data_IF_410595635971
#
_entry.id   IF_410595635971
#
_cell.length_a   1.000
_cell.length_b   1.000
_cell.length_c   1.000
_cell.angle_alpha   90.00
_cell.angle_beta   90.00
_cell.angle_gamma   90.00
#
_symmetry.space_group_name_H-M   'P 1'
#
loop_
_entity.id
_entity.type
_entity.pdbx_description
1 polymer ?
#
# COMPACT_ATOMS: atom_id res chain seq x y z
N UNK A 1 -7.00 -14.69 -13.77
CA UNK A 1 -6.61 -13.06 -12.74
C UNK A 1 -7.88 -11.89 -13.29
N UNK A 2 -8.42 -11.45 -12.58
CA UNK A 2 -9.13 -10.42 -13.18
C UNK A 2 -8.34 -9.28 -13.77
N UNK A 3 -8.23 -8.38 -14.97
CA UNK A 3 -7.31 -7.26 -15.15
C UNK A 3 -8.05 -6.05 -14.84
N UNK A 4 -7.35 -5.73 -13.87
CA UNK A 4 -8.05 -4.28 -13.14
C UNK A 4 -7.86 -3.54 -14.23
N UNK A 5 -8.72 -2.36 -14.67
CA UNK A 5 -8.24 -1.23 -15.64
C UNK A 5 -8.19 -0.08 -15.02
N UNK A 6 -6.89 0.24 -14.93
CA UNK A 6 -6.25 1.37 -13.87
C UNK A 6 -7.01 2.41 -14.52
N UNK A 7 -7.53 2.58 -15.92
CA UNK A 7 -8.48 3.56 -15.99
C UNK A 7 -9.53 3.88 -15.53
N UNK A 8 -10.29 2.76 -15.10
CA UNK A 8 -11.97 2.79 -14.44
C UNK A 8 -11.64 3.10 -13.04
N UNK A 9 -10.76 3.61 -12.46
CA UNK A 9 -10.11 4.17 -11.40
C UNK A 9 -10.20 5.78 -11.10
N UNK A 10 -10.46 6.15 -12.25
CA UNK A 10 -10.69 7.54 -12.50
C UNK A 10 -9.46 8.30 -11.81
N UNK A 11 -8.31 7.69 -12.32
CA UNK A 11 -7.01 8.56 -11.61
C UNK A 11 -6.96 9.79 -12.93
N UNK A 12 -7.55 11.00 -12.33
CA UNK A 12 -7.39 12.11 -13.24
C UNK A 12 -5.98 13.07 -12.70
N UNK A 13 -4.51 12.57 -12.91
CA UNK A 13 -3.98 13.05 -12.57
C UNK A 13 -2.92 13.20 -10.87
N UNK A 14 -3.15 11.96 -10.60
CA UNK A 14 -2.26 11.15 -9.54
C UNK A 14 -1.10 10.38 -10.10
N UNK A 15 -0.41 10.58 -9.43
CA UNK A 15 1.26 9.20 -9.49
C UNK A 15 0.63 7.56 -9.50
N UNK A 16 0.87 6.91 -10.65
CA UNK A 16 0.32 5.44 -10.57
C UNK A 16 0.95 4.69 -9.46
N UNK A 17 2.30 5.14 -9.49
CA UNK A 17 2.50 4.36 -7.51
C UNK A 17 2.20 5.21 -6.44
N UNK A 18 2.19 6.23 -6.84
CA UNK A 18 1.49 6.41 -5.06
C UNK A 18 -0.24 5.95 -4.86
N UNK A 19 -1.23 5.90 -6.12
CA UNK A 19 -2.04 5.20 -6.26
C UNK A 19 -2.37 3.90 -5.74
N UNK A 20 -0.90 3.39 -6.30
CA UNK A 20 -0.72 1.84 -5.98
C UNK A 20 -0.73 1.14 -4.64
N UNK A 21 0.29 2.51 -4.02
CA UNK A 21 1.11 2.11 -2.96
C UNK A 21 -0.50 2.48 -2.03
N UNK A 22 -1.36 3.53 -1.83
CA UNK A 22 -2.42 3.94 -1.04
C UNK A 22 -3.30 2.62 -1.10
N UNK A 23 -3.31 2.12 -2.50
CA UNK A 23 -4.88 1.02 -2.44
C UNK A 23 -4.05 0.05 -1.68
N UNK A 24 -3.26 -0.38 -2.13
CA UNK A 24 -2.53 -1.74 -1.10
C UNK A 24 -2.34 -1.74 0.22
N UNK A 25 -1.94 -0.33 0.89
CA UNK A 25 -2.26 -0.23 2.20
C UNK A 25 -3.85 -0.42 3.11
N UNK A 26 -4.32 0.44 1.72
CA UNK A 26 -6.04 0.23 2.36
C UNK A 26 -6.21 -0.84 2.59
N UNK A 27 -5.79 -1.98 1.51
CA UNK A 27 -6.14 -3.65 1.32
C UNK A 27 -5.54 -4.48 2.59
N UNK A 28 -4.22 -4.09 2.95
CA UNK A 28 -3.67 -4.61 3.99
C UNK A 28 -4.53 -4.24 5.39
N UNK A 29 -4.70 -3.21 5.42
CA UNK A 29 -5.89 -2.50 7.13
C UNK A 29 -6.91 -3.15 6.55
N UNK A 30 -7.57 -3.61 5.71
CA UNK A 30 -9.16 -3.69 6.03
C UNK A 30 -9.10 -5.81 5.91
N UNK A 31 -7.70 -6.13 5.67
CA UNK A 31 -7.27 -7.81 5.62
C UNK A 31 -7.10 -7.47 7.42
N UNK A 32 -6.54 -6.75 7.99
CA UNK A 32 -6.13 -7.03 8.95
C UNK A 32 -7.22 -6.24 10.57
N UNK A 33 -7.96 -5.40 9.65
CA UNK A 33 -8.98 -5.08 10.60
C UNK A 33 -8.75 -4.12 11.25
N UNK A 34 -7.78 -2.94 10.98
CA UNK A 34 -6.88 -2.01 11.88
C UNK A 34 -7.35 -0.94 10.73
N UNK A 35 -7.43 0.49 11.28
CA UNK A 35 -7.67 1.49 10.63
C UNK A 35 -6.52 2.29 10.09
N UNK A 36 -5.40 2.10 10.30
CA UNK A 36 -3.97 2.37 9.95
C UNK A 36 -3.00 1.86 10.18
N UNK A 37 -1.97 2.16 9.38
CA UNK A 37 -0.71 1.71 9.81
C UNK A 37 0.20 3.32 9.37
N UNK A 38 1.42 3.17 10.63
CA UNK A 38 2.59 3.99 10.53
C UNK A 38 3.17 3.89 9.41
N UNK A 39 3.21 5.12 8.29
CA UNK A 39 4.38 5.36 7.37
C UNK A 39 5.57 6.01 7.83
N UNK A 40 6.40 5.95 7.22
CA UNK A 40 7.40 6.48 6.80
C UNK A 40 7.78 7.14 5.92
N UNK A 41 7.68 8.70 5.96
CA UNK A 41 8.19 9.40 4.95
C UNK A 41 9.75 9.47 4.77
N UNK A 42 10.41 9.19 3.81
CA UNK A 42 11.84 9.72 3.36
C UNK A 42 13.07 8.57 3.94
N UNK A 43 12.51 7.18 4.11
CA UNK A 43 13.08 6.03 4.62
C UNK A 43 13.55 5.33 3.91
N UNK A 44 14.69 5.28 3.55
CA UNK A 44 14.86 4.20 1.68
C UNK A 44 14.84 2.61 2.32
N UNK A 45 14.53 2.45 3.22
CA UNK A 45 14.99 0.77 3.79
C UNK A 45 13.81 0.41 4.40
N UNK A 46 12.96 1.13 4.98
CA UNK A 46 11.70 1.04 5.44
C UNK A 46 10.24 1.87 5.38
N UNK A 47 9.57 1.15 4.74
CA UNK A 47 7.81 1.74 4.53
C UNK A 47 7.31 2.85 5.25
N UNK A 48 7.00 1.32 6.49
CA UNK A 48 6.28 0.97 7.74
C UNK A 48 6.49 1.11 9.16
N UNK A 49 6.48 1.61 10.57
CA UNK A 49 6.89 1.17 11.62
C UNK A 49 5.80 -0.67 11.50
N UNK A 50 6.92 -1.73 12.06
CA UNK A 50 6.15 -2.96 12.48
C UNK A 50 5.33 -2.72 13.98
N UNK A 51 4.57 -3.32 13.32
CA UNK A 51 2.79 -3.79 13.93
C UNK A 51 2.75 -4.71 14.39
N UNK A 52 1.25 -4.51 15.19
CA UNK A 52 1.48 -5.68 15.70
C UNK A 52 -0.52 -5.79 15.84
N UNK A 53 -1.01 -7.18 15.45
CA UNK A 53 -2.70 -7.23 15.24
C UNK A 53 -2.81 -9.12 15.78
N UNK A 54 -3.80 -8.68 16.53
CA UNK A 54 -3.78 -10.14 17.67
C UNK A 54 -2.83 -10.89 18.13
N UNK A 55 -1.66 -10.36 18.76
CA UNK A 55 -0.76 -11.45 18.90
C UNK A 55 0.88 -11.49 18.08
N UNK A 56 0.55 -10.73 16.74
CA UNK A 56 1.47 -11.18 15.89
C UNK A 56 1.76 -9.84 15.12
N UNK A 57 3.36 -9.56 14.56
CA UNK A 57 3.88 -8.52 14.57
C UNK A 57 3.65 -8.69 12.97
N UNK A 58 3.90 -7.55 12.14
CA UNK A 58 3.57 -7.38 11.01
C UNK A 58 4.80 -6.52 10.39
N UNK A 59 5.19 -6.44 9.05
CA UNK A 59 5.60 -5.44 8.59
C UNK A 59 4.80 -5.36 7.21
N UNK A 60 4.84 -3.95 6.89
CA UNK A 60 4.05 -3.74 5.59
C UNK A 60 5.08 -3.06 4.44
N UNK A 61 4.91 -3.07 2.82
CA UNK A 61 6.13 -2.97 2.14
C UNK A 61 5.28 -2.69 0.68
N UNK A 62 5.30 -1.81 -0.12
CA UNK A 62 4.00 -1.79 -1.13
C UNK A 62 5.14 -1.18 -2.20
N UNK A 63 5.46 -1.69 -3.54
CA UNK A 63 6.31 -1.20 -4.17
C UNK A 63 5.70 -1.12 -5.59
N UNK A 64 5.41 0.03 -6.60
CA UNK A 64 4.96 -0.18 -8.08
C UNK A 64 6.59 -0.18 -9.04
N UNK A 65 6.45 -1.09 -9.99
CA UNK A 65 7.74 -0.89 -11.02
C UNK A 65 6.90 -0.61 -12.03
N UNK A 66 7.42 0.39 -13.01
CA UNK A 66 7.46 0.14 -14.35
C UNK A 66 8.10 -1.03 -15.35
N UNK A 67 7.84 -1.68 -15.59
CA UNK A 67 8.66 -2.87 -16.62
C UNK A 67 8.84 -1.74 -17.83
N UNK A 68 10.39 -2.23 -18.06
CA UNK A 68 10.84 -1.57 -19.74
C UNK A 68 10.09 -2.05 -20.69
#
# INVERSE_FOLDING_TARGET
>A
MQHIDWNNLGLKGGSKQKSFEDICMFLCCRKLKISKINSYQNQPGIETEPFEVNGKKYGFQAKFFETL
#
